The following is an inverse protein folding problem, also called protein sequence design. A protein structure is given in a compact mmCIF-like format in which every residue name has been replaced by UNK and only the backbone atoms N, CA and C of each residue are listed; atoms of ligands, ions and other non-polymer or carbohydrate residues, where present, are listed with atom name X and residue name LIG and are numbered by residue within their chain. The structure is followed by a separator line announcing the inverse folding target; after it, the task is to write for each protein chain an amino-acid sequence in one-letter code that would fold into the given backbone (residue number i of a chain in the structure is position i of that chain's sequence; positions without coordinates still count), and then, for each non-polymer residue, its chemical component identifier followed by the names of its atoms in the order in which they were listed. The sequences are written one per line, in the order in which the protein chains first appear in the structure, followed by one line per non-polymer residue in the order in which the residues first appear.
data_IF_638386506264
#
_entry.id   IF_638386506264
#
_cell.length_a   1.000
_cell.length_b   1.000
_cell.length_c   1.000
_cell.angle_alpha   90.00
_cell.angle_beta   90.00
_cell.angle_gamma   90.00
#
_symmetry.space_group_name_H-M   'P 1'
#
loop_
_entity.id
_entity.type
_entity.pdbx_description
1 polymer ?
#
# COMPACT_ATOMS: atom_id res chain seq x y z
N UNK A 1 7.93 -3.29 18.48
CA UNK A 1 9.75 -2.83 19.01
C UNK A 1 10.41 -2.57 17.75
N UNK A 2 11.24 -1.41 17.59
CA UNK A 2 12.01 -1.05 16.01
C UNK A 2 13.49 -1.67 16.20
N UNK A 3 13.77 -2.09 15.21
CA UNK A 3 15.21 -2.39 14.80
C UNK A 3 15.13 -1.83 13.50
N UNK A 4 16.59 -0.97 13.50
CA UNK A 4 17.25 -0.46 12.38
C UNK A 4 18.35 -1.67 11.84
N UNK A 5 18.44 -1.33 10.85
CA UNK A 5 19.33 -2.49 9.22
C UNK A 5 20.08 -1.36 8.94
N UNK A 6 21.32 -1.74 8.86
CA UNK A 6 22.60 -0.86 8.76
C UNK A 6 23.38 -1.99 7.46
N UNK A 7 24.19 -1.67 6.58
CA UNK A 7 24.78 -2.18 5.87
C UNK A 7 24.82 -2.35 4.49
N UNK A 8 25.36 -2.74 3.47
CA UNK A 8 24.83 -3.19 2.06
C UNK A 8 24.83 -4.12 1.82
N UNK A 9 24.56 -5.09 0.40
CA UNK A 9 24.73 -6.05 -0.01
C UNK A 9 26.20 -6.44 0.15
N UNK A 10 27.17 -5.40 -0.30
CA UNK A 10 28.26 -6.15 -0.52
C UNK A 10 29.03 -6.12 1.08
N UNK A 11 28.64 -5.54 2.12
CA UNK A 11 29.37 -5.52 3.29
C UNK A 11 28.56 -5.98 4.42
N UNK A 12 27.62 -7.05 3.78
CA UNK A 12 26.35 -7.33 4.78
C UNK A 12 25.65 -6.41 5.43
N UNK A 13 24.61 -7.50 6.08
CA UNK A 13 23.31 -6.47 6.89
C UNK A 13 24.03 -6.40 8.45
N UNK A 14 23.99 -5.73 9.34
CA UNK A 14 23.80 -5.64 10.59
C UNK A 14 22.33 -4.97 11.08
N UNK A 15 22.51 -5.36 12.07
CA UNK A 15 20.63 -4.91 12.74
C UNK A 15 21.21 -4.30 14.39
N UNK A 16 20.42 -3.14 14.53
CA UNK A 16 20.50 -2.68 16.00
C UNK A 16 19.27 -2.53 16.56
N UNK A 17 19.49 -2.12 17.66
CA UNK A 17 18.07 -2.19 18.50
C UNK A 17 18.61 -1.07 19.92
N UNK A 18 17.65 0.11 20.01
CA UNK A 18 18.48 1.01 20.62
C UNK A 18 20.10 1.35 20.34
N UNK A 19 20.64 1.59 19.44
CA UNK A 19 21.74 1.31 19.09
C UNK A 19 22.63 0.41 19.73
N UNK A 20 22.24 -0.98 20.21
CA UNK A 20 23.05 -2.12 20.44
C UNK A 20 23.00 -2.94 19.40
N UNK A 21 23.93 -3.18 18.95
CA UNK A 21 24.23 -4.60 17.84
C UNK A 21 23.37 -5.75 18.04
N UNK A 22 22.69 -6.30 17.42
CA UNK A 22 22.05 -7.53 17.83
C UNK A 22 22.92 -8.87 16.88
N UNK A 23 23.49 -9.60 18.15
CA UNK A 23 24.26 -10.93 17.49
C UNK A 23 23.71 -11.72 17.61
N UNK A 24 23.01 -12.38 18.57
CA UNK A 24 21.85 -13.41 18.49
C UNK A 24 21.51 -14.10 17.40
N UNK A 25 21.86 -15.27 16.75
CA UNK A 25 21.78 -15.82 15.35
C UNK A 25 20.33 -16.32 15.16
N UNK A 26 19.63 -16.81 16.22
CA UNK A 26 18.56 -17.10 16.25
C UNK A 26 17.48 -15.97 16.23
N UNK A 27 17.41 -14.71 16.93
CA UNK A 27 16.98 -13.52 16.41
C UNK A 27 17.08 -13.15 14.73
N UNK A 28 18.32 -13.40 14.48
CA UNK A 28 19.04 -12.43 13.29
C UNK A 28 18.33 -13.56 12.26
N UNK A 29 17.98 -14.62 12.20
CA UNK A 29 17.87 -15.91 11.48
C UNK A 29 16.20 -15.22 11.39
N UNK A 30 15.50 -14.81 12.18
CA UNK A 30 14.11 -14.66 12.36
C UNK A 30 13.94 -13.24 11.45
N UNK A 31 14.92 -12.01 11.26
CA UNK A 31 14.99 -10.84 10.74
C UNK A 31 15.28 -10.88 9.56
N UNK A 32 15.96 -11.84 9.37
CA UNK A 32 16.45 -12.17 7.63
C UNK A 32 15.13 -12.76 6.29
N UNK A 33 14.56 -13.72 7.79
CA UNK A 33 13.39 -13.99 7.15
C UNK A 33 12.33 -13.20 6.51
N UNK A 34 12.04 -12.06 7.40
CA UNK A 34 11.31 -10.85 6.59
C UNK A 34 11.45 -9.97 4.93
N UNK A 35 13.22 -10.97 4.35
CA UNK A 35 13.35 -10.79 2.94
C UNK A 35 12.88 -9.07 2.35
N UNK A 36 13.45 -8.52 3.49
CA UNK A 36 13.69 -6.92 3.10
C UNK A 36 14.23 -6.71 2.01
N UNK A 37 13.97 -6.15 0.49
CA UNK A 37 14.91 -6.26 -0.12
C UNK A 37 16.16 -5.08 -0.33
N UNK A 38 17.51 -5.51 -0.49
CA UNK A 38 18.80 -5.29 -0.19
C UNK A 38 19.17 -3.19 -0.73
N UNK A 39 18.40 -2.96 -1.88
CA UNK A 39 18.81 -1.99 -2.04
C UNK A 39 17.40 -0.82 -1.15
N UNK A 40 16.91 -1.30 -0.32
CA UNK A 40 16.40 -0.22 0.87
C UNK A 40 17.38 0.51 1.72
N UNK A 41 17.49 1.93 1.77
CA UNK A 41 18.37 2.42 2.79
C UNK A 41 17.71 2.84 3.62
N UNK A 42 18.23 2.86 5.08
CA UNK A 42 17.31 3.80 6.46
C UNK A 42 16.33 2.70 6.47
N UNK A 43 16.42 1.33 6.67
CA UNK A 43 14.99 0.17 7.33
C UNK A 43 15.46 0.30 8.47
N UNK A 44 13.63 -0.15 8.93
CA UNK A 44 13.20 0.27 10.02
C UNK A 44 12.11 -1.19 10.36
N UNK A 45 12.62 -2.27 11.20
CA UNK A 45 11.99 -3.26 11.43
C UNK A 45 10.97 -2.94 12.48
N UNK A 46 9.50 -2.73 12.23
CA UNK A 46 8.68 -2.98 13.14
C UNK A 46 8.22 -4.24 13.86
N UNK A 47 7.68 -4.79 13.06
CA UNK A 47 6.93 -6.12 13.04
C UNK A 47 5.57 -6.08 13.85
N UNK A 48 4.64 -5.32 13.02
CA UNK A 48 3.38 -5.18 14.16
C UNK A 48 2.02 -6.08 13.44
N UNK A 49 1.16 -6.01 13.49
CA UNK A 49 0.12 -6.71 13.05
C UNK A 49 -0.12 -6.06 10.95
N UNK A 50 0.68 -5.23 11.16
CA UNK A 50 -0.12 -4.48 9.52
C UNK A 50 1.73 -4.41 9.05
N UNK A 51 2.35 -3.88 9.38
CA UNK A 51 3.55 -3.55 8.70
C UNK A 51 4.57 -4.30 9.89
N UNK A 52 5.80 -4.62 9.03
CA UNK A 52 6.82 -5.76 8.79
C UNK A 52 7.87 -4.77 9.15
N UNK A 53 8.36 -3.56 7.92
CA UNK A 53 9.12 -3.10 7.80
C UNK A 53 8.46 -1.92 7.19
N UNK A 54 9.40 -0.75 7.17
CA UNK A 54 9.74 0.54 5.83
C UNK A 54 11.19 0.76 6.15
N UNK A 55 11.97 1.46 4.96
CA UNK A 55 12.68 1.72 4.14
C UNK A 55 12.64 2.65 2.83
N UNK A 56 13.31 3.27 2.69
CA UNK A 56 13.61 4.14 1.41
C UNK A 56 14.47 3.35 -0.03
N UNK A 57 13.77 3.85 -1.17
CA UNK A 57 14.29 3.41 -2.04
C UNK A 57 15.52 3.78 -2.60
N UNK A 58 16.11 3.57 -4.07
CA UNK A 58 17.37 4.69 -4.52
C UNK A 58 16.84 6.43 -4.94
N UNK A 59 15.24 6.50 -4.77
CA UNK A 59 14.33 7.58 -5.03
C UNK A 59 14.26 8.03 -4.15
N UNK A 60 14.70 7.56 -2.83
CA UNK A 60 14.42 8.19 -1.66
C UNK A 60 13.20 8.53 -1.37
N UNK A 61 12.44 7.56 -1.79
CA UNK A 61 10.35 7.27 -1.42
C UNK A 61 10.64 6.29 -0.71
N UNK A 62 9.81 6.35 0.55
CA UNK A 62 8.82 5.73 1.49
C UNK A 62 8.75 4.35 1.02
N UNK A 63 9.18 3.33 1.13
CA UNK A 63 8.64 2.28 0.96
C UNK A 63 8.31 1.44 2.17
N UNK A 64 7.01 0.75 2.55
CA UNK A 64 6.51 0.00 3.27
C UNK A 64 6.01 -1.43 2.80
N UNK A 65 6.70 -2.34 3.83
CA UNK A 65 6.63 -4.00 3.75
C UNK A 65 5.46 -4.23 4.60
N UNK A 66 3.97 -4.78 4.32
CA UNK A 66 3.17 -5.11 5.03
C UNK A 66 3.32 -6.63 5.57
N UNK A 67 2.57 -7.01 6.24
CA UNK A 67 2.00 -8.37 6.78
C UNK A 67 1.09 -9.06 5.40
N UNK A 68 1.58 -10.31 5.15
CA UNK A 68 0.80 -10.81 4.49
C UNK A 68 -1.02 -10.98 5.10
N UNK A 69 -0.97 -11.00 5.62
CA UNK A 69 -2.81 -11.01 6.29
C UNK A 69 -2.98 -9.48 6.50
N UNK A 70 -2.07 -8.97 6.26
CA UNK A 70 -2.72 -7.91 6.08
C UNK A 70 -3.05 -7.10 4.76
N UNK A 71 -2.53 -7.60 3.92
CA UNK A 71 -2.70 -7.46 2.90
C UNK A 71 -3.65 -8.13 2.04
N UNK A 72 -4.13 -9.21 2.39
CA UNK A 72 -5.31 -10.28 2.24
C UNK A 72 -6.38 -9.49 2.54
N UNK A 73 -6.24 -9.28 3.78
CA UNK A 73 -7.76 -8.45 4.52
C UNK A 73 -8.23 -7.31 3.93
N UNK A 74 -6.90 -6.57 3.04
CA UNK A 74 -7.29 -5.42 2.48
C UNK A 74 -7.50 -5.63 1.00
N UNK A 75 -6.88 -6.55 0.17
CA UNK A 75 -7.53 -7.03 -1.05
C UNK A 75 -8.50 -7.89 -1.19
N UNK A 76 -9.40 -8.39 0.09
CA UNK A 76 -10.77 -9.02 0.57
C UNK A 76 -11.99 -7.53 0.42
N UNK A 77 -11.43 -6.55 1.68
CA UNK A 77 -12.24 -5.44 1.56
C UNK A 77 -12.82 -4.77 0.08
N UNK A 78 -10.89 -4.44 -0.63
CA UNK A 78 -11.25 -3.95 -2.31
C UNK A 78 -12.41 -5.03 -3.25
N UNK A 79 -12.36 -6.43 -3.06
CA UNK A 79 -12.71 -6.99 -3.68
C UNK A 79 -14.44 -6.99 -3.61
N UNK A 80 -14.96 -6.95 -2.08
CA UNK A 80 -16.53 -6.45 -1.42
C UNK A 80 -17.03 -4.90 -1.87
N UNK A 81 -15.84 -4.36 -2.18
CA UNK A 81 -16.34 -2.61 -2.77
C UNK A 81 -16.40 -2.78 -4.30
N UNK A 82 -15.64 -3.54 -5.14
CA UNK A 82 -15.92 -3.49 -6.21
C UNK A 82 -17.24 -4.55 -7.02
N UNK A 83 -17.63 -5.61 -6.10
CA UNK A 83 -18.79 -6.40 -6.35
C UNK A 83 -19.86 -5.28 -5.63
N UNK A 84 -19.95 -4.32 -4.92
CA UNK A 84 -21.00 -3.61 -4.40
C UNK A 84 -20.97 -2.70 -5.89
N UNK A 85 -19.98 -2.17 -6.24
CA UNK A 85 -20.15 -1.00 -7.63
C UNK A 85 -20.60 -2.16 -8.51
N UNK A 86 -20.31 -3.00 -8.98
CA UNK A 86 -20.76 -3.47 -10.24
C UNK A 86 -21.91 -3.89 -9.96
N UNK A 87 -22.72 -4.45 -8.91
CA UNK A 87 -24.06 -4.43 -8.68
C UNK A 87 -25.34 -3.07 -8.96
N UNK A 88 -24.23 -2.15 -8.65
CA UNK A 88 -24.89 -0.65 -8.52
C UNK A 88 -24.92 0.02 -9.80
N UNK A 89 -23.78 -0.78 -10.77
CA UNK A 89 -23.45 0.00 -11.93
C UNK A 89 -24.30 0.43 -13.33
N UNK A 90 -25.64 -0.32 -13.65
CA UNK A 90 -26.49 -0.35 -13.90
C UNK A 90 -27.61 1.26 -13.55
N UNK A 91 -27.38 1.44 -11.92
CA UNK A 91 -28.48 2.46 -11.76
C UNK A 91 -27.55 3.53 -11.60
N UNK A 92 -26.00 3.45 -11.38
CA UNK A 92 -25.37 4.69 -11.72
C UNK A 92 -25.38 5.16 -13.24
N UNK A 93 -25.13 4.18 -14.38
CA UNK A 93 -25.46 4.97 -15.65
C UNK A 93 -26.75 5.44 -15.97
N UNK A 94 -27.85 4.95 -15.18
CA UNK A 94 -29.49 5.52 -15.59
C UNK A 94 -29.42 6.89 -14.63
N UNK A 95 -28.60 7.27 -13.82
CA UNK A 95 -28.88 8.58 -12.79
C UNK A 95 -27.54 9.13 -13.66
N UNK A 96 -26.73 8.71 -14.23
CA UNK A 96 -25.41 9.86 -15.02
C UNK A 96 -26.27 10.26 -16.55
N UNK A 97 -26.71 9.57 -16.96
CA UNK A 97 -27.52 9.73 -18.29
C UNK A 97 -29.41 10.81 -18.28
N UNK A 98 -29.42 10.25 -17.05
CA UNK A 98 -30.02 11.59 -16.34
C UNK A 98 -29.65 13.33 -16.87
N UNK A 99 -28.77 13.20 -15.33
CA UNK A 99 -28.36 14.11 -14.89
C UNK A 99 -27.16 15.00 -15.63
N UNK A 100 -26.58 14.37 -16.88
CA UNK A 100 -25.75 15.21 -18.03
C UNK A 100 -26.30 16.24 -18.40
N UNK A 101 -28.08 16.25 -18.37
CA UNK A 101 -28.55 16.98 -19.22
C UNK A 101 -29.77 17.68 -18.26
N UNK A 102 -29.12 17.68 -17.25
CA UNK A 102 -30.23 18.37 -15.64
C UNK A 102 -30.15 19.75 -15.99
N UNK A 103 -30.81 20.99 -15.65
CA UNK A 103 -30.50 22.28 -15.09
C UNK A 103 -29.79 22.26 -14.31
N UNK A 104 -29.42 22.05 -13.84
CA UNK A 104 -28.94 21.91 -12.36
C UNK A 104 -27.28 21.73 -12.80
N UNK A 105 -26.63 22.76 -13.07
CA UNK A 105 -25.09 22.98 -13.13
C UNK A 105 -24.19 21.78 -12.89
N UNK A 106 -24.35 21.49 -11.23
CA UNK A 106 -23.48 20.99 -10.66
C UNK A 106 -23.85 19.39 -11.03
N UNK A 107 -24.99 19.46 -10.83
CA UNK A 107 -25.02 17.78 -11.73
C UNK A 107 -24.61 17.45 -13.20
N UNK A 108 -24.96 18.52 -13.57
CA UNK A 108 -24.69 17.97 -14.88
C UNK A 108 -23.02 17.76 -15.21
N UNK A 109 -22.26 18.89 -14.40
CA UNK A 109 -20.71 18.98 -14.30
C UNK A 109 -20.28 17.15 -13.79
N UNK A 110 -21.02 16.95 -12.42
CA UNK A 110 -20.62 15.61 -12.07
C UNK A 110 -20.51 14.50 -12.83
N UNK A 111 -21.83 14.52 -13.28
CA UNK A 111 -22.02 13.23 -14.12
C UNK A 111 -21.25 13.38 -15.33
N UNK A 112 -20.60 14.63 -16.53
CA UNK A 112 -19.57 14.39 -17.04
C UNK A 112 -18.30 13.88 -16.76
N UNK A 113 -18.35 14.44 -15.27
CA UNK A 113 -17.01 14.17 -14.65
C UNK A 113 -16.82 12.61 -14.52
N UNK A 114 -17.70 11.90 -13.76
CA UNK A 114 -18.04 10.62 -13.60
C UNK A 114 -17.95 9.90 -14.64
N UNK A 115 -18.77 10.29 -15.92
CA UNK A 115 -18.52 9.37 -17.31
C UNK A 115 -17.20 9.57 -17.91
N UNK A 116 -16.52 10.14 -17.80
CA UNK A 116 -14.79 10.48 -18.05
C UNK A 116 -13.92 9.72 -17.28
N UNK A 117 -14.35 9.69 -16.21
CA UNK A 117 -13.41 8.93 -15.30
C UNK A 117 -14.42 7.31 -15.58
N UNK A 118 -15.33 6.98 -15.80
CA UNK A 118 -15.35 5.28 -16.05
C UNK A 118 -15.20 5.08 -17.60
N UNK A 119 -14.90 6.09 -18.80
CA UNK A 119 -14.49 5.42 -19.98
C UNK A 119 -13.39 5.38 -20.36
N UNK A 120 -12.02 6.32 -19.86
CA UNK A 120 -10.87 6.49 -19.58
C UNK A 120 -10.13 6.45 -18.91
N UNK A 121 -10.49 5.68 -17.86
CA UNK A 121 -9.99 5.04 -16.20
C UNK A 121 -9.25 5.95 -15.69
N UNK A 122 -9.37 7.21 -15.59
CA UNK A 122 -8.72 8.07 -14.76
C UNK A 122 -8.47 7.69 -13.45
N UNK A 123 -7.77 8.06 -12.83
CA UNK A 123 -7.24 7.59 -11.50
C UNK A 123 -7.05 8.85 -10.33
#
# INVERSE_FOLDING_TARGET
MKVKRLGTYKTGFKYYRKDIEITNENELTKLKKFKIPPAYDDVFIINNDKIIAYGYDSKKRKQVIYQEKYIEKQNTKKYEKIKKLIKGFSKLKKHIKKDINDDNQKKAIISMIITIILTCGFR
#
